data_IF_189057481037
#
_entry.id   IF_189057481037
#
_cell.length_a   1.000
_cell.length_b   1.000
_cell.length_c   1.000
_cell.angle_alpha   90.00
_cell.angle_beta   90.00
_cell.angle_gamma   90.00
#
_symmetry.space_group_name_H-M   'P 1'
#
loop_
_entity.id
_entity.type
_entity.pdbx_description
1 polymer ?
#
# COMPACT_ATOMS: atom_id res chain seq x y z
N UNK A 1 -41.22 14.17 -2.55
CA UNK A 1 -41.28 12.39 -1.89
C UNK A 1 -40.02 11.70 -2.75
N UNK A 2 -38.68 11.50 -2.31
CA UNK A 2 -37.99 11.02 -2.78
C UNK A 2 -38.35 9.31 -3.60
N UNK A 3 -38.17 9.27 -4.95
CA UNK A 3 -38.61 8.35 -5.38
C UNK A 3 -38.16 7.20 -4.72
N UNK A 4 -38.47 6.45 -4.19
CA UNK A 4 -38.12 4.87 -3.91
C UNK A 4 -37.59 3.80 -5.05
N UNK A 5 -36.63 3.17 -5.20
CA UNK A 5 -35.80 2.50 -6.07
C UNK A 5 -35.46 1.89 -5.29
N UNK A 6 -35.47 0.27 -6.04
CA UNK A 6 -34.83 -0.77 -5.57
C UNK A 6 -33.10 -0.81 -6.05
N UNK A 7 -32.21 -0.98 -5.02
CA UNK A 7 -30.71 -1.11 -5.84
C UNK A 7 -30.60 -2.45 -4.68
N UNK A 8 -29.34 -3.19 -5.60
CA UNK A 8 -28.65 -4.22 -5.39
C UNK A 8 -27.92 -4.48 -4.46
N UNK A 9 -27.63 -5.47 -3.12
CA UNK A 9 -26.72 -5.13 -2.26
C UNK A 9 -26.08 -6.76 -1.90
N UNK A 10 -25.31 -6.80 -1.45
CA UNK A 10 -24.84 -8.60 -0.86
C UNK A 10 -25.51 -8.83 0.18
N UNK A 11 -25.61 -10.42 -0.19
CA UNK A 11 -26.96 -11.26 1.15
C UNK A 11 -25.54 -11.30 2.17
N UNK A 12 -24.58 -11.32 2.10
CA UNK A 12 -23.25 -11.43 2.77
C UNK A 12 -23.34 -10.17 3.83
N UNK A 13 -23.76 -9.16 3.82
CA UNK A 13 -23.83 -8.21 4.51
C UNK A 13 -24.94 -8.77 6.09
N UNK A 14 -25.84 -9.49 5.77
CA UNK A 14 -26.66 -10.25 6.76
C UNK A 14 -25.67 -10.94 7.51
N UNK A 15 -24.46 -11.54 7.37
CA UNK A 15 -24.21 -12.28 8.56
C UNK A 15 -23.83 -11.52 9.57
N UNK A 16 -23.69 -12.82 10.74
CA UNK A 16 -23.38 -12.69 12.16
C UNK A 16 -22.28 -11.75 12.14
N UNK A 17 -21.20 -11.85 11.57
CA UNK A 17 -19.95 -11.43 11.65
C UNK A 17 -20.04 -9.77 11.32
N UNK A 18 -20.75 -9.18 10.23
CA UNK A 18 -21.36 -7.73 9.79
C UNK A 18 -22.27 -7.63 10.72
N UNK A 19 -23.25 -8.19 11.11
CA UNK A 19 -24.20 -7.67 12.31
C UNK A 19 -23.40 -7.11 13.06
N UNK A 20 -22.92 -7.56 14.19
CA UNK A 20 -22.13 -7.04 15.52
C UNK A 20 -20.99 -5.99 15.19
N UNK A 21 -20.24 -6.02 13.54
CA UNK A 21 -18.99 -4.75 13.22
C UNK A 21 -20.06 -3.33 12.56
N UNK A 22 -21.17 -3.49 11.91
CA UNK A 22 -21.88 -2.45 11.28
C UNK A 22 -23.03 -2.04 12.85
N UNK A 23 -23.69 -2.76 12.81
CA UNK A 23 -25.24 -2.37 13.87
C UNK A 23 -25.71 -1.37 13.36
N UNK A 24 -26.12 -0.26 14.16
CA UNK A 24 -26.96 0.63 13.87
C UNK A 24 -26.45 1.69 12.52
N UNK A 25 -24.90 1.80 12.07
CA UNK A 25 -24.53 2.12 10.75
C UNK A 25 -24.63 1.39 9.56
N UNK A 26 -25.74 0.27 9.32
CA UNK A 26 -26.00 -0.27 8.23
C UNK A 26 -26.92 0.60 7.60
N UNK A 27 -27.78 1.41 7.91
CA UNK A 27 -28.64 2.57 7.22
C UNK A 27 -27.81 3.53 6.66
N UNK A 28 -26.96 4.23 7.09
CA UNK A 28 -26.12 4.49 6.60
C UNK A 28 -24.95 4.20 5.57
N UNK A 29 -24.70 2.85 5.55
CA UNK A 29 -23.93 2.51 4.56
C UNK A 29 -24.93 1.88 3.04
N UNK A 30 -25.97 1.86 3.33
CA UNK A 30 -26.96 1.36 2.59
C UNK A 30 -27.52 2.63 2.13
N UNK A 31 -27.34 3.44 2.61
CA UNK A 31 -27.70 5.01 1.85
C UNK A 31 -26.27 5.30 0.86
N UNK A 32 -25.28 4.99 1.62
CA UNK A 32 -23.86 5.66 0.92
C UNK A 32 -23.91 4.72 -0.97
N UNK A 33 -24.51 3.20 -0.62
CA UNK A 33 -24.59 2.50 -1.74
C UNK A 33 -25.56 3.30 -2.39
N UNK A 34 -26.92 3.88 -1.92
CA UNK A 34 -28.04 3.89 -2.72
C UNK A 34 -27.58 5.55 -3.70
N UNK A 35 -26.63 6.06 -2.94
CA UNK A 35 -26.03 7.51 -3.08
C UNK A 35 -25.21 7.39 -4.26
N UNK A 36 -23.93 6.21 -4.52
CA UNK A 36 -23.06 5.93 -5.39
C UNK A 36 -23.60 6.61 -6.77
N UNK A 37 -22.40 7.13 -7.17
CA UNK A 37 -22.96 7.64 -8.73
C UNK A 37 -21.98 7.37 -9.72
N UNK A 38 -20.43 6.89 -9.05
CA UNK A 38 -19.63 6.51 -10.24
C UNK A 38 -19.13 5.52 -9.54
N UNK A 39 -18.85 4.70 -10.55
CA UNK A 39 -17.99 3.34 -9.56
C UNK A 39 -16.09 3.59 -10.49
N UNK A 40 -15.44 2.48 -9.51
CA UNK A 40 -14.07 2.69 -10.27
C UNK A 40 -13.84 1.71 -9.60
N UNK A 41 -12.81 0.96 -10.77
CA UNK A 41 -12.11 -0.49 -10.01
C UNK A 41 -10.59 0.44 -9.53
N UNK A 42 -9.95 -0.30 -8.71
CA UNK A 42 -8.90 -0.07 -8.10
C UNK A 42 -8.08 -0.79 -9.00
N UNK A 43 -6.60 -0.89 -9.26
CA UNK A 43 -5.50 -1.71 -9.80
C UNK A 43 -5.40 -3.12 -8.79
N UNK A 44 -6.33 -3.02 -7.87
CA UNK A 44 -6.55 -4.34 -6.69
C UNK A 44 -7.77 -4.97 -7.67
N UNK A 45 -8.22 -4.88 -8.50
CA UNK A 45 -9.70 -5.17 -9.18
C UNK A 45 -10.75 -5.26 -8.01
N UNK A 46 -10.57 -3.96 -6.71
CA UNK A 46 -11.56 -3.95 -5.93
C UNK A 46 -12.68 -2.77 -6.66
N UNK A 47 -13.55 -2.98 -6.38
CA UNK A 47 -14.45 -1.93 -6.84
C UNK A 47 -15.10 -0.42 -5.78
N UNK A 48 -14.45 0.55 -6.11
CA UNK A 48 -15.37 2.08 -5.16
C UNK A 48 -16.17 2.49 -5.85
N UNK A 49 -17.26 2.92 -4.78
CA UNK A 49 -18.64 3.85 -5.42
C UNK A 49 -18.27 5.31 -4.59
N UNK A 50 -18.11 5.59 -5.40
CA UNK A 50 -17.71 7.57 -5.13
C UNK A 50 -19.01 7.84 -4.90
N UNK A 51 -19.80 8.29 -3.88
CA UNK A 51 -20.38 8.54 -3.14
C UNK A 51 -20.88 10.48 -3.79
N UNK A 52 -22.22 10.12 -4.06
CA UNK A 52 -23.07 11.79 -5.01
C UNK A 52 -21.26 12.40 -6.11
N UNK A 53 -21.00 11.29 -6.23
CA UNK A 53 -20.06 11.45 -7.58
C UNK A 53 -18.37 12.39 -7.00
N UNK A 54 -18.32 12.17 -5.59
CA UNK A 54 -16.76 12.56 -4.94
C UNK A 54 -17.07 14.30 -4.19
N UNK A 55 -18.66 14.92 -4.45
CA UNK A 55 -18.76 15.83 -3.62
C UNK A 55 -18.42 15.95 -2.13
N UNK A 56 -17.47 16.84 -1.94
CA UNK A 56 -16.96 17.33 -0.20
C UNK A 56 -18.46 17.43 0.94
N UNK A 57 -18.93 16.73 1.42
CA UNK A 57 -20.04 16.43 2.29
C UNK A 57 -20.04 17.31 3.94
N UNK A 58 -20.49 18.03 4.11
CA UNK A 58 -20.33 18.03 5.88
C UNK A 58 -21.21 16.77 6.53
N UNK A 59 -20.32 16.82 7.71
CA UNK A 59 -21.36 16.00 8.88
C UNK A 59 -23.05 15.99 8.64
N UNK A 60 -22.75 17.76 8.74
CA UNK A 60 -24.55 17.95 9.06
C UNK A 60 -25.69 17.33 7.79
N UNK A 61 -24.68 17.57 6.73
CA UNK A 61 -25.37 17.48 5.40
C UNK A 61 -25.81 15.65 5.64
N UNK A 62 -25.28 14.90 6.23
CA UNK A 62 -25.19 13.79 6.03
C UNK A 62 -25.78 13.05 7.38
N UNK A 63 -26.25 13.91 7.98
CA UNK A 63 -27.21 14.00 9.48
C UNK A 63 -28.61 14.02 9.06
N UNK A 64 -28.69 15.29 7.92
CA UNK A 64 -30.11 15.64 7.90
C UNK A 64 -31.46 14.65 6.80
N UNK A 65 -30.37 13.78 6.75
CA UNK A 65 -31.89 12.37 6.21
C UNK A 65 -31.82 11.84 6.91
N UNK A 66 -31.47 11.20 8.21
CA UNK A 66 -31.84 10.68 9.08
C UNK A 66 -32.05 11.03 10.33
N UNK A 67 -32.70 12.76 10.18
CA UNK A 67 -32.40 13.41 11.71
C UNK A 67 -31.82 12.91 12.88
N UNK A 68 -30.40 12.75 12.80
CA UNK A 68 -29.55 12.57 14.11
C UNK A 68 -28.90 13.56 14.02
N UNK A 69 -27.75 13.33 15.32
CA UNK A 69 -26.64 14.55 15.77
C UNK A 69 -25.62 14.19 14.40
N UNK A 70 -25.23 15.02 13.85
CA UNK A 70 -23.75 15.03 13.26
C UNK A 70 -22.73 14.12 14.33
N UNK A 71 -22.86 14.10 15.32
CA UNK A 71 -22.16 13.13 16.47
C UNK A 71 -22.06 11.59 15.98
N UNK A 72 -23.76 11.46 15.88
CA UNK A 72 -23.70 9.71 15.82
C UNK A 72 -23.72 9.52 13.83
N UNK A 73 -23.42 10.32 13.01
CA UNK A 73 -22.99 9.74 11.71
C UNK A 73 -21.40 9.94 11.85
N UNK A 74 -20.71 10.91 12.92
CA UNK A 74 -19.02 10.78 12.79
C UNK A 74 -18.66 9.17 14.01
N UNK A 75 -19.71 8.56 14.27
CA UNK A 75 -19.36 7.22 15.28
C UNK A 75 -19.49 5.96 13.92
N UNK A 76 -20.75 7.02 12.73
CA UNK A 76 -21.28 5.55 12.08
C UNK A 76 -19.99 5.75 10.99
N UNK A 77 -19.26 6.37 10.53
CA UNK A 77 -18.03 7.06 9.63
C UNK A 77 -16.96 6.11 10.26
N UNK A 78 -16.73 6.26 11.81
CA UNK A 78 -15.25 5.71 12.07
C UNK A 78 -15.57 4.39 12.34
N UNK A 79 -17.01 3.87 12.58
CA UNK A 79 -16.95 2.35 12.96
C UNK A 79 -17.04 1.60 11.09
N UNK A 80 -17.71 2.14 10.16
CA UNK A 80 -17.49 1.72 8.96
C UNK A 80 -15.66 2.12 8.59
N UNK A 81 -15.24 2.95 8.42
CA UNK A 81 -14.16 2.87 8.15
C UNK A 81 -12.91 1.91 8.90
N UNK A 82 -12.84 1.77 9.93
CA UNK A 82 -12.25 1.17 11.01
C UNK A 82 -12.38 -0.86 10.18
N UNK A 83 -13.90 -1.05 10.11
CA UNK A 83 -13.91 -2.21 9.49
C UNK A 83 -14.17 -2.33 7.77
N UNK A 84 -13.30 -1.27 7.07
CA UNK A 84 -13.06 -1.10 5.66
C UNK A 84 -14.17 -1.80 4.70
N UNK A 85 -15.92 -1.04 5.23
CA UNK A 85 -17.04 -0.77 4.21
C UNK A 85 -16.82 0.16 3.46
N UNK A 86 -16.13 1.35 3.92
CA UNK A 86 -16.12 2.75 3.39
C UNK A 86 -14.26 3.49 3.53
N UNK A 87 -13.92 4.25 2.48
CA UNK A 87 -12.82 5.04 3.18
C UNK A 87 -13.73 6.83 3.36
N UNK A 88 -12.89 6.99 3.41
CA UNK A 88 -13.25 8.71 3.74
C UNK A 88 -11.98 9.43 3.52
N UNK A 89 -11.99 10.48 2.43
CA UNK A 89 -10.98 11.26 2.48
C UNK A 89 -11.33 13.13 2.68
N UNK A 90 -10.71 13.53 3.79
CA UNK A 90 -10.65 14.80 4.26
C UNK A 90 -10.11 15.58 2.83
N UNK A 91 -11.35 16.74 2.50
CA UNK A 91 -11.37 17.51 1.99
C UNK A 91 -11.51 19.09 2.19
N UNK A 92 -11.14 20.26 1.84
CA UNK A 92 -11.33 21.27 2.17
C UNK A 92 -12.47 21.67 3.14
N UNK A 93 -13.69 21.17 2.34
CA UNK A 93 -15.11 21.90 2.70
C UNK A 93 -15.79 20.88 3.31
N UNK A 94 -15.13 19.37 3.38
CA UNK A 94 -15.69 18.46 3.93
C UNK A 94 -15.63 17.28 4.29
N UNK A 95 -16.19 15.98 3.84
CA UNK A 95 -16.06 14.48 3.66
C UNK A 95 -16.18 13.83 2.30
N UNK A 96 -15.16 13.12 1.70
CA UNK A 96 -15.54 12.37 0.36
C UNK A 96 -15.11 11.26 0.87
N UNK A 97 -16.57 10.53 0.51
CA UNK A 97 -16.93 9.09 0.86
C UNK A 97 -16.60 8.44 -0.04
N UNK A 98 -15.90 7.00 0.04
CA UNK A 98 -15.76 6.02 -1.23
C UNK A 98 -16.41 4.66 -0.33
N UNK A 99 -16.99 4.05 -1.41
CA UNK A 99 -18.05 2.56 -1.07
C UNK A 99 -16.88 1.75 -1.27
N UNK A 100 -16.72 0.49 -0.69
CA UNK A 100 -16.41 -0.80 -1.03
C UNK A 100 -17.60 -1.61 -1.52
N UNK A 101 -16.98 -2.10 -3.03
CA UNK A 101 -17.87 -3.74 -3.28
C UNK A 101 -19.05 -2.54 -3.58
N UNK A 102 -19.40 -0.95 -3.92
CA UNK A 102 -20.76 -0.83 -4.55
C UNK A 102 -20.83 -1.46 -5.84
N UNK A 103 -21.88 -2.25 -5.85
CA UNK A 103 -21.96 -3.18 -7.43
C UNK A 103 -23.60 -3.00 -7.72
N UNK A 104 -23.50 -1.71 -7.82
CA UNK A 104 -25.00 -0.62 -8.23
C UNK A 104 -25.00 -0.72 -9.92
N UNK A 105 -23.67 -0.85 -10.30
CA UNK A 105 -23.79 -0.97 -11.67
C UNK A 105 -22.99 -1.93 -12.13
N UNK A 106 -23.86 -3.25 -12.62
CA UNK A 106 -23.59 -4.47 -13.17
C UNK A 106 -22.82 -3.86 -14.35
N UNK A 107 -21.44 -4.31 -14.21
CA UNK A 107 -20.51 -3.36 -15.47
C UNK A 107 -21.62 -4.03 -16.40
N UNK A 108 -22.01 -3.07 -17.07
CA UNK A 108 -21.38 -2.74 -18.83
C UNK A 108 -20.26 -3.15 -19.00
N UNK A 109 -19.87 -4.61 -19.65
CA UNK A 109 -18.71 -4.18 -20.52
C UNK A 109 -19.17 -4.04 -21.77
N UNK A 110 -18.60 -2.47 -21.83
CA UNK A 110 -18.47 -2.16 -23.00
C UNK A 110 -18.09 -3.32 -23.70
N UNK A 111 -18.74 -4.16 -24.28
CA UNK A 111 -18.29 -5.00 -25.01
C UNK A 111 -18.69 -3.88 -26.68
N UNK A 112 -17.02 -3.21 -26.67
CA UNK A 112 -17.28 -2.53 -27.98
C UNK A 112 -16.84 -3.76 -28.95
N UNK A 113 -18.75 -3.30 -29.44
CA UNK A 113 -19.01 -4.82 -30.74
C UNK A 113 -17.92 -3.86 -31.85
N UNK A 114 -17.30 -4.71 -32.10
CA UNK A 114 -16.76 -4.08 -33.48
C UNK A 114 -17.46 -4.38 -34.31
N UNK A 115 -17.95 -3.01 -35.12
CA UNK A 115 -19.31 -3.36 -36.08
C UNK A 115 -18.73 -3.57 -36.98
N UNK A 116 -19.12 -5.04 -37.25
CA UNK A 116 -18.80 -5.73 -38.39
C UNK A 116 -19.56 -5.53 -38.97
N UNK A 117 -18.79 -5.03 -40.47
CA UNK A 117 -19.59 -5.14 -41.63
C UNK A 117 -20.40 -5.73 -42.07
N UNK A 118 -22.09 -4.98 -42.11
CA UNK A 118 -22.72 -5.92 -43.05
C UNK A 118 -23.16 -4.68 -43.70
N UNK A 119 -23.21 -5.57 -45.16
CA UNK A 119 -23.90 -4.79 -46.12
C UNK A 119 -25.42 -4.22 -46.56
N UNK A 120 -25.70 -3.03 -46.88
CA UNK A 120 -26.68 -3.13 -48.09
C UNK A 120 -27.84 -4.06 -47.51
N UNK A 121 -29.21 -3.57 -46.90
CA UNK A 121 -30.74 -3.47 -47.84
C UNK A 121 -31.25 -2.62 -47.41
N UNK A 122 -31.30 -2.19 -48.47
CA UNK A 122 -32.09 -0.34 -49.18
C UNK A 122 -33.42 -1.61 -48.59
N UNK A 123 -34.33 -0.46 -47.98
CA UNK A 123 -36.05 -0.36 -47.86
C UNK A 123 -36.07 0.75 -47.56
N UNK A 124 -37.52 1.56 -48.02
CA UNK A 124 -37.85 2.43 -48.78
C UNK A 124 -38.38 3.39 -47.41
N UNK A 125 -38.46 5.13 -47.60
CA UNK A 125 -39.83 5.79 -47.91
C UNK A 125 -40.22 5.98 -46.12
N UNK A 126 -40.49 6.79 -45.24
CA UNK A 126 -41.16 8.07 -45.13
C UNK A 126 -41.00 8.79 -44.27
N UNK A 127 -41.49 9.88 -44.86
CA UNK A 127 -40.95 11.57 -44.61
C UNK A 127 -41.57 12.01 -43.23
N UNK A 128 -41.01 13.04 -42.29
CA UNK A 128 -41.26 14.60 -42.13
C UNK A 128 -40.31 14.24 -40.56
N UNK A 129 -39.56 15.30 -40.93
CA UNK A 129 -39.68 17.27 -40.46
C UNK A 129 -39.66 16.77 -38.55
N UNK A 130 -38.66 17.19 -38.01
CA UNK A 130 -37.70 18.42 -37.85
C UNK A 130 -36.84 18.15 -37.58
N UNK A 131 -35.48 19.48 -37.97
CA UNK A 131 -34.04 19.07 -37.36
C UNK A 131 -34.25 20.16 -36.72
N UNK A 132 -33.13 19.73 -35.12
CA UNK A 132 -32.81 20.77 -34.72
C UNK A 132 -31.30 20.68 -34.72
N UNK A 133 -30.68 21.37 -35.48
CA UNK A 133 -28.90 21.48 -35.46
C UNK A 133 -28.45 21.76 -33.91
N UNK A 134 -27.49 20.65 -33.87
CA UNK A 134 -26.91 20.81 -32.39
C UNK A 134 -25.41 20.69 -33.00
N UNK A 135 -24.09 21.80 -32.74
CA UNK A 135 -23.15 21.91 -33.28
C UNK A 135 -21.93 20.46 -33.23
N UNK A 136 -21.70 19.56 -34.39
CA UNK A 136 -20.29 18.79 -34.11
C UNK A 136 -19.14 19.73 -33.22
N UNK A 137 -18.88 19.54 -32.51
CA UNK A 137 -17.64 20.05 -31.47
C UNK A 137 -16.98 18.55 -31.06
N UNK A 138 -16.45 18.22 -31.86
CA UNK A 138 -15.32 16.97 -31.25
C UNK A 138 -13.91 17.47 -30.59
N UNK A 139 -15.15 16.73 -28.82
CA UNK A 139 -13.85 17.18 -28.14
C UNK A 139 -12.39 16.49 -28.06
N UNK A 140 -11.35 17.73 -28.87
CA UNK A 140 -10.07 17.10 -28.70
C UNK A 140 -9.84 16.41 -27.53
N UNK A 141 -9.32 15.37 -27.37
CA UNK A 141 -8.71 14.78 -26.35
C UNK A 141 -7.62 15.32 -25.99
N UNK A 142 -7.69 16.38 -24.83
CA UNK A 142 -6.28 17.34 -24.40
C UNK A 142 -5.82 16.10 -22.95
N UNK A 143 -4.78 15.62 -23.37
CA UNK A 143 -4.00 14.78 -22.10
C UNK A 143 -3.45 16.17 -21.44
N UNK A 144 -3.90 15.77 -20.17
CA UNK A 144 -2.54 16.41 -19.36
C UNK A 144 -2.66 16.14 -17.81
N UNK A 145 -1.96 14.66 -17.61
CA UNK A 145 -1.73 14.47 -16.24
C UNK A 145 -0.31 14.60 -16.11
N UNK A 146 -0.42 16.03 -15.45
CA UNK A 146 0.94 16.52 -15.12
C UNK A 146 0.06 18.13 -13.85
N UNK A 147 0.92 18.17 -12.89
CA UNK A 147 1.19 19.00 -12.41
C UNK A 147 -0.32 19.02 -10.70
N UNK A 148 -0.50 17.73 -10.05
CA UNK A 148 -1.25 18.07 -9.06
C UNK A 148 0.42 18.06 -7.61
N UNK A 149 1.81 18.08 -8.27
CA UNK A 149 2.71 18.24 -7.22
C UNK A 149 3.25 19.84 -6.46
N UNK A 150 2.37 20.86 -7.30
CA UNK A 150 3.20 22.31 -7.13
C UNK A 150 2.32 22.97 -5.66
N UNK A 151 1.22 22.69 -5.42
CA UNK A 151 0.49 23.04 -4.62
C UNK A 151 0.29 22.79 -3.30
N UNK A 152 0.72 22.21 -2.34
CA UNK A 152 0.76 21.91 -1.16
C UNK A 152 1.91 22.70 -0.46
N UNK A 153 2.85 23.22 -0.98
CA UNK A 153 4.32 23.69 -0.07
C UNK A 153 4.15 24.79 0.89
N UNK A 154 2.55 24.77 1.55
CA UNK A 154 2.43 25.82 2.69
C UNK A 154 1.68 24.91 4.16
N UNK A 155 2.28 24.10 4.80
CA UNK A 155 1.87 23.65 6.25
C UNK A 155 2.46 22.84 7.26
N UNK A 156 2.94 23.34 7.80
CA UNK A 156 4.16 22.57 8.82
C UNK A 156 5.21 21.64 8.78
N UNK A 157 6.00 21.70 8.98
CA UNK A 157 7.43 20.50 8.76
C UNK A 157 7.36 19.22 9.58
N UNK A 158 6.60 19.05 10.40
CA UNK A 158 6.88 17.79 11.12
C UNK A 158 6.28 16.40 11.21
N UNK A 159 4.84 17.26 10.48
CA UNK A 159 3.83 16.37 10.46
C UNK A 159 3.62 15.59 9.45
N UNK A 160 4.07 16.47 7.99
CA UNK A 160 4.13 16.22 6.97
C UNK A 160 5.51 15.10 6.39
N UNK A 161 6.67 15.00 7.01
CA UNK A 161 7.54 14.32 6.66
C UNK A 161 6.79 12.84 6.92
N UNK A 162 6.13 12.78 8.35
CA UNK A 162 5.52 11.22 8.56
C UNK A 162 4.78 10.72 7.39
N UNK A 163 4.05 11.72 7.02
CA UNK A 163 2.60 11.08 5.98
C UNK A 163 3.49 10.81 4.46
N UNK A 164 4.61 11.32 4.04
CA UNK A 164 5.03 11.39 2.67
C UNK A 164 6.22 10.32 2.48
N UNK A 165 6.40 9.82 4.06
CA UNK A 165 7.69 9.03 4.41
C UNK A 165 6.85 7.60 4.31
N UNK A 166 5.54 7.58 4.86
CA UNK A 166 4.33 6.28 5.57
C UNK A 166 4.32 6.21 3.81
N UNK A 167 3.73 6.68 2.74
CA UNK A 167 2.88 7.07 1.08
C UNK A 167 4.46 6.48 0.47
N UNK A 168 5.30 6.91 0.63
CA UNK A 168 6.64 6.92 -0.53
C UNK A 168 7.04 5.44 0.13
N UNK A 169 6.79 4.88 1.33
CA UNK A 169 7.31 3.70 1.86
C UNK A 169 6.12 2.58 1.15
N UNK A 170 5.08 2.68 0.81
CA UNK A 170 4.08 1.98 0.23
C UNK A 170 4.44 1.71 -1.15
N UNK A 171 4.31 2.89 -1.56
CA UNK A 171 4.95 2.98 -3.01
C UNK A 171 5.74 2.13 -3.73
N UNK A 172 6.64 2.42 -2.83
CA UNK A 172 8.38 1.69 -2.69
C UNK A 172 7.87 -0.06 -2.99
N UNK A 173 6.98 -0.37 -1.90
CA UNK A 173 6.65 -1.72 -1.75
C UNK A 173 6.15 -2.11 -2.75
N UNK A 174 5.18 -1.53 -3.00
CA UNK A 174 4.04 -2.37 -3.87
C UNK A 174 4.82 -2.37 -5.23
N UNK A 175 5.82 -1.43 -5.68
CA UNK A 175 6.56 -1.06 -7.18
C UNK A 175 7.51 -2.50 -6.99
N UNK A 176 8.10 -3.10 -5.72
CA UNK A 176 9.05 -4.24 -5.73
C UNK A 176 8.01 -5.57 -5.74
N UNK A 177 6.94 -5.63 -5.27
CA UNK A 177 5.93 -6.39 -5.29
C UNK A 177 5.05 -6.56 -6.68
N UNK A 178 4.73 -5.88 -7.26
CA UNK A 178 4.27 -5.72 -8.61
C UNK A 178 5.74 -6.76 -10.19
N UNK A 179 6.90 -6.05 -9.35
CA UNK A 179 7.86 -6.67 -10.30
C UNK A 179 8.22 -8.05 -10.00
N UNK A 180 8.41 -8.34 -8.95
CA UNK A 180 8.24 -10.01 -8.45
C UNK A 180 7.10 -10.98 -9.15
N UNK A 181 5.93 -10.24 -9.11
CA UNK A 181 5.07 -10.82 -9.42
C UNK A 181 4.97 -11.36 -10.80
N UNK A 182 5.21 -9.93 -11.81
CA UNK A 182 5.70 -9.88 -13.02
C UNK A 182 6.70 -11.15 -13.58
N UNK A 183 7.63 -11.38 -12.62
CA UNK A 183 9.23 -12.36 -13.14
C UNK A 183 8.87 -13.19 -12.55
N UNK A 184 7.87 -13.58 -11.39
CA UNK A 184 7.65 -15.34 -10.93
C UNK A 184 6.76 -15.86 -12.24
N UNK A 185 5.78 -14.82 -12.70
CA UNK A 185 4.80 -15.23 -13.78
C UNK A 185 4.06 -16.55 -13.69
N UNK A 186 3.98 -16.28 -12.02
CA UNK A 186 2.58 -17.49 -11.71
C UNK A 186 2.11 -16.80 -10.48
N UNK A 187 0.38 -17.03 -10.56
CA UNK A 187 -0.34 -16.35 -9.43
C UNK A 187 -0.48 -14.66 -9.75
N UNK A 188 -1.68 -14.26 -8.83
CA UNK A 188 -1.88 -12.82 -8.73
C UNK A 188 -0.84 -12.13 -7.57
N UNK A 189 -0.69 -12.65 -6.27
CA UNK A 189 -0.38 -12.36 -5.26
C UNK A 189 0.66 -12.89 -4.88
N UNK A 190 1.46 -12.26 -3.42
CA UNK A 190 2.56 -12.29 -2.71
C UNK A 190 2.13 -12.74 -1.22
N UNK A 191 3.06 -13.94 -0.86
CA UNK A 191 2.95 -14.32 0.61
C UNK A 191 2.79 -13.64 1.43
N UNK A 192 2.41 -13.41 2.65
CA UNK A 192 2.42 -12.37 4.03
C UNK A 192 3.78 -12.78 4.23
N UNK A 193 4.74 -13.68 4.54
CA UNK A 193 6.13 -13.59 4.94
C UNK A 193 7.07 -12.95 3.56
N UNK A 194 6.80 -12.85 2.20
CA UNK A 194 7.33 -12.17 1.05
C UNK A 194 7.06 -10.80 1.20
N UNK A 195 5.94 -10.28 1.56
CA UNK A 195 5.23 -8.85 1.54
C UNK A 195 6.20 -8.21 2.52
N UNK A 196 6.02 -9.16 4.12
CA UNK A 196 7.34 -8.58 5.21
C UNK A 196 8.84 -8.65 4.64
N UNK A 197 8.99 -9.27 3.98
CA UNK A 197 10.64 -9.28 3.55
C UNK A 197 11.35 -8.10 2.63
N UNK A 198 9.56 -7.66 1.81
CA UNK A 198 10.33 -6.70 0.62
C UNK A 198 9.71 -5.47 1.74
N UNK A 199 9.01 -5.19 3.16
CA UNK A 199 9.38 -4.29 3.25
C UNK A 199 10.15 -3.95 4.67
N UNK A 200 10.51 -5.24 4.79
CA UNK A 200 12.07 -4.63 5.85
C UNK A 200 13.09 -4.53 4.54
N UNK A 201 13.20 -5.40 3.55
CA UNK A 201 14.41 -4.38 2.33
C UNK A 201 14.48 -2.98 2.46
N UNK A 202 12.99 -2.64 2.19
CA UNK A 202 12.86 -1.19 2.04
C UNK A 202 13.72 -0.30 3.65
N UNK A 203 12.76 -0.54 4.28
CA UNK A 203 13.09 -0.22 5.56
C UNK A 203 14.74 -0.60 6.22
N UNK A 204 15.15 -1.15 5.84
CA UNK A 204 16.64 -1.20 5.91
C UNK A 204 17.83 -0.30 4.86
N UNK A 205 16.66 0.46 3.95
CA UNK A 205 17.51 1.44 3.18
C UNK A 205 17.51 0.95 1.80
N UNK A 206 17.26 -0.34 1.29
CA UNK A 206 17.81 -1.04 0.00
C UNK A 206 16.90 -0.18 -0.96
N UNK A 207 17.79 0.58 -2.14
CA UNK A 207 17.11 1.29 -3.13
C UNK A 207 16.62 -0.03 -3.62
N UNK A 208 15.03 0.74 -4.30
CA UNK A 208 14.45 -0.46 -4.90
C UNK A 208 14.78 -0.88 -6.90
N UNK A 209 15.56 0.26 -7.58
CA UNK A 209 16.34 -0.92 -8.44
C UNK A 209 17.63 -1.57 -7.97
N UNK A 210 18.44 -1.61 -6.57
CA UNK A 210 19.05 -2.60 -6.24
C UNK A 210 18.22 -4.03 -5.92
N UNK A 211 16.91 -3.80 -5.08
CA UNK A 211 15.90 -5.18 -5.17
C UNK A 211 16.02 -5.58 -6.19
N UNK A 212 15.09 -4.51 -7.26
CA UNK A 212 14.96 -5.59 -8.53
C UNK A 212 16.28 -5.98 -9.23
N UNK A 213 17.05 -5.81 -9.24
CA UNK A 213 18.74 -6.14 -9.82
C UNK A 213 18.59 -7.53 -9.01
N UNK A 214 18.65 -7.01 -7.95
CA UNK A 214 18.81 -8.74 -6.56
C UNK A 214 17.92 -9.71 -7.10
N UNK A 215 16.78 -9.64 -7.80
CA UNK A 215 15.78 -10.31 -8.25
C UNK A 215 16.08 -10.68 -9.63
N UNK A 216 16.39 -10.20 -10.13
CA UNK A 216 17.05 -10.91 -11.74
C UNK A 216 18.16 -11.70 -11.39
N UNK A 217 18.84 -11.58 -10.70
CA UNK A 217 20.15 -11.77 -10.38
C UNK A 217 19.68 -13.48 -10.19
N UNK A 218 19.07 -13.27 -8.73
CA UNK A 218 17.97 -15.14 -8.46
C UNK A 218 18.20 -15.69 -9.22
N UNK A 219 16.96 -14.91 -10.63
CA UNK A 219 16.21 -15.89 -11.22
C UNK A 219 17.18 -16.46 -12.58
N UNK A 220 18.29 -15.38 -12.72
CA UNK A 220 19.36 -15.89 -14.07
C UNK A 220 19.85 -16.98 -13.15
N UNK A 221 20.86 -16.91 -11.78
CA UNK A 221 21.70 -18.14 -11.62
C UNK A 221 20.61 -19.86 -11.12
N UNK A 222 18.91 -19.52 -11.33
CA UNK A 222 18.70 -20.64 -10.73
C UNK A 222 18.66 -21.36 -11.73
N UNK A 223 18.77 -23.14 -11.27
CA UNK A 223 18.53 -23.83 -12.33
C UNK A 223 17.84 -25.03 -12.06
N UNK A 224 16.43 -25.02 -12.85
CA UNK A 224 15.02 -26.15 -12.48
C UNK A 224 15.92 -27.13 -11.98
N UNK A 225 15.08 -28.15 -10.74
CA UNK A 225 15.59 -29.71 -10.96
C UNK A 225 14.71 -30.32 -11.25
N UNK A 226 13.24 -30.01 -11.73
CA UNK A 226 12.17 -30.47 -12.17
C UNK A 226 11.54 -29.66 -13.16
N UNK A 227 10.35 -30.41 -14.29
CA UNK A 227 9.36 -29.21 -14.70
C UNK A 227 8.59 -28.43 -13.92
N UNK A 228 8.41 -28.55 -12.63
CA UNK A 228 7.66 -27.98 -11.55
C UNK A 228 8.54 -26.88 -10.59
N UNK A 229 9.79 -27.33 -10.86
CA UNK A 229 10.85 -26.30 -9.79
C UNK A 229 10.90 -25.07 -10.45
N UNK A 230 10.58 -24.12 -9.72
CA UNK A 230 10.43 -22.61 -9.90
C UNK A 230 10.72 -21.87 -8.50
N UNK A 231 11.27 -20.27 -8.79
CA UNK A 231 11.26 -19.72 -7.60
C UNK A 231 10.05 -19.55 -7.34
N UNK A 232 9.13 -19.47 -6.03
CA UNK A 232 7.76 -19.12 -5.28
C UNK A 232 7.46 -18.26 -4.67
N UNK A 233 8.79 -17.71 -3.82
CA UNK A 233 8.78 -16.95 -2.42
C UNK A 233 9.46 -15.60 -2.79
N UNK A 234 9.28 -14.50 -2.56
CA UNK A 234 10.37 -13.46 -2.58
C UNK A 234 11.14 -13.47 -1.35
N UNK A 235 11.51 -14.10 -0.27
CA UNK A 235 12.07 -14.90 0.57
C UNK A 235 13.78 -15.51 -0.33
N UNK A 236 12.99 -16.54 -1.15
CA UNK A 236 13.98 -16.62 -2.02
C UNK A 236 15.69 -15.91 -2.41
N UNK A 237 15.22 -14.54 -3.10
CA UNK A 237 15.74 -13.77 -3.59
C UNK A 237 16.21 -12.74 -2.63
N UNK A 238 16.15 -12.69 -1.23
CA UNK A 238 16.45 -11.98 -0.35
C UNK A 238 17.99 -12.32 0.40
N UNK A 239 18.59 -12.79 0.33
CA UNK A 239 19.93 -13.53 0.88
C UNK A 239 20.48 -12.57 -0.52
N UNK A 240 20.66 -13.07 -1.96
CA UNK A 240 21.12 -12.37 -2.96
C UNK A 240 20.73 -10.84 -3.29
N UNK A 241 19.77 -10.64 -2.79
CA UNK A 241 19.83 -8.93 -2.80
C UNK A 241 20.41 -8.01 -1.45
N UNK A 242 20.95 -8.51 -0.41
CA UNK A 242 21.59 -8.19 0.65
C UNK A 242 23.05 -8.32 0.02
N UNK A 243 23.35 -9.41 -0.59
CA UNK A 243 24.98 -9.31 -1.10
C UNK A 243 24.96 -8.66 -1.80
N UNK A 244 24.27 -8.58 -2.89
CA UNK A 244 24.84 -7.08 -3.83
C UNK A 244 24.50 -5.51 -2.92
N UNK A 245 23.41 -5.32 -2.19
CA UNK A 245 23.91 -4.06 -1.49
C UNK A 245 24.99 -3.84 -0.56
N UNK A 246 25.48 -4.98 0.11
CA UNK A 246 26.84 -5.21 0.79
C UNK A 246 28.04 -4.74 -0.41
N UNK A 247 27.52 -5.01 -1.46
CA UNK A 247 28.85 -5.01 -2.43
C UNK A 247 28.74 -3.55 -3.16
N UNK A 248 27.14 -2.96 -3.32
CA UNK A 248 27.42 -1.66 -3.64
C UNK A 248 27.51 -0.67 -2.56
N UNK A 249 27.25 -0.88 -1.28
CA UNK A 249 28.03 -0.22 -0.30
C UNK A 249 29.34 -0.24 -0.26
N UNK A 250 30.29 -1.16 -0.34
CA UNK A 250 31.56 -1.49 -0.56
C UNK A 250 32.14 -0.37 -1.91
N UNK A 251 31.71 -0.71 -2.68
CA UNK A 251 32.04 0.19 -3.93
C UNK A 251 31.73 1.78 -3.62
N UNK A 252 30.50 2.34 -2.76
CA UNK A 252 30.17 3.56 -2.95
C UNK A 252 31.19 4.39 -1.98
N UNK A 253 31.53 3.51 -0.72
CA UNK A 253 32.93 4.08 0.27
C UNK A 253 33.94 4.01 -1.02
N UNK A 254 34.65 4.52 -1.38
CA UNK A 254 36.09 4.61 -1.80
C UNK A 254 36.93 5.41 -0.52
N UNK A 255 37.75 3.84 -0.08
CA UNK A 255 38.73 4.03 0.86
C UNK A 255 39.25 5.48 1.33
N UNK A 256 39.05 6.03 2.43
CA UNK A 256 40.22 7.06 2.81
C UNK A 256 41.18 6.26 2.77
N UNK A 257 42.27 6.89 2.12
CA UNK A 257 43.79 6.34 1.89
C UNK A 257 44.55 5.90 2.98
N UNK A 258 44.54 4.64 3.75
CA UNK A 258 45.94 4.35 4.56
C UNK A 258 47.07 4.32 4.07
N UNK A 259 47.34 5.65 5.17
CA UNK A 259 49.12 6.18 4.99
C UNK A 259 49.48 5.04 5.98
N UNK A 260 50.39 4.79 5.82
CA UNK A 260 52.01 3.68 6.76
C UNK A 260 52.62 4.44 7.03
N UNK A 261 52.86 4.91 8.22
CA UNK A 261 54.06 5.57 9.14
C UNK A 261 53.96 5.78 10.12
N UNK A 262 54.81 4.37 10.72
CA UNK A 262 55.89 4.56 11.79
C UNK A 262 55.39 5.22 13.49
N UNK A 263 55.44 4.56 14.28
CA UNK A 263 56.20 4.79 15.41
C UNK A 263 56.08 6.52 16.78
N UNK A 264 55.49 6.10 17.71
CA UNK A 264 56.11 6.35 18.94
C UNK A 264 55.30 6.64 19.91
N UNK A 265 55.06 5.74 21.23
CA UNK A 265 55.18 6.17 22.30
C UNK A 265 54.13 7.17 23.20
N UNK A 266 53.67 6.57 24.36
CA UNK A 266 53.04 7.18 25.26
C UNK A 266 51.85 7.15 25.79
N UNK A 267 50.72 6.66 26.46
CA UNK A 267 49.76 6.35 27.87
C UNK A 267 49.38 8.05 28.30
N UNK A 268 48.75 8.34 29.06
CA UNK A 268 47.24 7.65 28.74
C UNK A 268 46.30 8.80 29.10
N UNK A 269 44.68 8.84 28.47
CA UNK A 269 43.65 9.49 29.62
C UNK A 269 41.86 9.33 29.02
N UNK A 270 41.39 8.81 29.87
CA UNK A 270 40.03 8.35 29.77
C UNK A 270 38.89 8.39 28.80
N UNK A 271 37.98 8.35 28.94
CA UNK A 271 36.82 8.46 28.10
C UNK A 271 35.95 8.80 29.18
N UNK A 272 35.28 10.12 29.30
CA UNK A 272 34.07 10.54 30.09
C UNK A 272 33.29 9.96 29.49
N UNK A 273 32.29 9.52 30.34
CA UNK A 273 30.50 8.95 30.15
C UNK A 273 29.94 9.77 29.51
N UNK A 274 28.96 9.82 28.66
CA UNK A 274 27.98 9.39 28.01
C UNK A 274 26.69 8.47 28.53
N UNK A 275 25.94 8.86 29.64
CA UNK A 275 24.96 7.77 29.53
C UNK A 275 23.67 8.22 28.85
N UNK A 276 23.30 6.99 28.17
CA UNK A 276 22.12 6.79 27.53
C UNK A 276 21.73 4.84 28.03
N UNK A 277 20.70 5.36 29.16
CA UNK A 277 19.95 3.71 29.28
C UNK A 277 19.62 2.87 28.56
N UNK A 278 20.25 2.12 27.95
CA UNK A 278 19.70 0.78 27.22
C UNK A 278 19.03 -0.14 27.75
N UNK A 279 17.61 -0.31 27.88
CA UNK A 279 16.61 -1.29 28.49
C UNK A 279 17.08 -2.39 28.16
N UNK A 280 17.92 -3.11 28.54
CA UNK A 280 18.54 -4.57 27.70
C UNK A 280 17.44 -5.85 27.67
N UNK A 281 16.91 -6.15 26.65
CA UNK A 281 16.29 -7.44 26.95
C UNK A 281 16.68 -8.33 27.91
N UNK A 282 15.61 -9.08 27.46
CA UNK A 282 16.09 -10.78 28.64
C UNK A 282 17.06 -11.47 28.35
N UNK A 283 17.20 -11.77 26.18
CA UNK A 283 17.78 -12.13 25.99
C UNK A 283 19.33 -11.94 26.51
N UNK A 284 19.56 -10.62 26.16
CA UNK A 284 20.68 -9.79 26.60
C UNK A 284 21.42 -9.67 27.62
N UNK A 285 20.52 -10.04 29.20
CA UNK A 285 20.88 -10.11 30.29
C UNK A 285 21.42 -12.04 30.41
N UNK A 286 20.54 -12.45 29.63
CA UNK A 286 20.95 -14.37 29.66
C UNK A 286 22.04 -14.17 29.20
N UNK A 287 22.82 -13.70 27.86
CA UNK A 287 23.83 -13.86 27.17
C UNK A 287 25.43 -13.17 27.90
N UNK A 288 24.84 -12.26 28.84
CA UNK A 288 25.71 -11.06 29.83
C UNK A 288 26.13 -12.60 30.98
N UNK A 289 24.98 -12.84 31.38
CA UNK A 289 25.51 -14.09 32.93
C UNK A 289 26.07 -15.19 32.35
N UNK A 290 25.61 -15.87 31.14
CA UNK A 290 26.20 -16.75 30.30
C UNK A 290 28.28 -16.78 30.25
N UNK A 291 28.16 -15.51 29.64
CA UNK A 291 29.60 -15.12 29.96
C UNK A 291 30.54 -14.63 31.22
N UNK A 292 29.59 -14.55 32.06
CA UNK A 292 30.36 -14.28 33.33
C UNK A 292 30.78 -16.00 34.06
N UNK A 293 29.08 -17.22 33.80
CA UNK A 293 29.63 -18.24 34.16
C UNK A 293 30.90 -18.79 33.59
N UNK A 294 31.59 -18.49 32.38
CA UNK A 294 32.25 -19.17 31.69
C UNK A 294 33.63 -18.58 32.24
N UNK A 295 33.92 -17.01 32.24
CA UNK A 295 34.99 -16.22 32.82
C UNK A 295 35.25 -16.76 33.99
N UNK A 296 34.37 -17.82 34.85
CA UNK A 296 34.56 -18.25 36.55
C UNK A 296 34.74 -19.19 36.41
N UNK A 297 34.61 -20.44 35.64
CA UNK A 297 34.77 -21.64 35.17
C UNK A 297 36.22 -21.30 34.56
N UNK A 298 36.77 -20.68 33.90
CA UNK A 298 37.92 -20.70 33.34
C UNK A 298 39.35 -19.90 34.67
N UNK A 299 38.70 -19.10 35.27
CA UNK A 299 39.37 -19.15 35.96
C UNK A 299 39.40 -20.22 37.36
N UNK A 300 38.62 -20.86 37.54
CA UNK A 300 38.70 -21.93 38.50
C UNK A 300 39.67 -23.49 37.87
N UNK A 301 39.63 -23.57 36.47
CA UNK A 301 40.27 -24.20 35.96
C UNK A 301 42.11 -23.72 35.29
N UNK A 302 42.15 -22.42 35.64
CA UNK A 302 43.62 -21.78 35.56
C UNK A 302 44.26 -22.46 36.62
N UNK A 303 43.67 -22.23 38.24
CA UNK A 303 44.24 -22.74 39.38
C UNK A 303 44.38 -23.96 39.69
N UNK A 304 43.81 -25.01 38.34
CA UNK A 304 43.57 -26.30 38.96
C UNK A 304 45.27 -26.99 38.05
N UNK A 305 45.91 -26.37 37.15
CA UNK A 305 46.86 -26.60 36.84
C UNK A 305 48.33 -26.30 37.08
N UNK A 306 48.62 -25.63 37.98
CA UNK A 306 49.60 -24.90 38.64
C UNK A 306 49.62 -25.65 39.96
N UNK A 307 49.87 -26.78 40.19
CA UNK A 307 49.88 -27.33 41.47
C UNK A 307 50.34 -28.50 41.22
#
# INVERSE_FOLDING_TARGET
MSESYPFATYSGLLEPKHYKRINKALWFFLWCISSTTKEKMDDDGVTWGLVLGGKPMKLSDLADPFEVNDKTVSRWIDILEEHHYIQVIRAPYGLIIEVRNSKKYKNRSDNNVLSEVREQTKLSDHSTIDQTEMSDHTDRNVRSNKDIIKTLSSSSDSEQHQIIDELEFKRRAKEVEDYFIIKRNSGFDINYDDEKAIRQAIADGIPVETIKSGIDKSFEKYTPKHRLDRIRTFTYCAPAIYDAWVKEKAITEPLEPVALGSITENVPSEPVALGKTSYRSKQQKELDELDRLIAEEERKLGTSRSS
#
